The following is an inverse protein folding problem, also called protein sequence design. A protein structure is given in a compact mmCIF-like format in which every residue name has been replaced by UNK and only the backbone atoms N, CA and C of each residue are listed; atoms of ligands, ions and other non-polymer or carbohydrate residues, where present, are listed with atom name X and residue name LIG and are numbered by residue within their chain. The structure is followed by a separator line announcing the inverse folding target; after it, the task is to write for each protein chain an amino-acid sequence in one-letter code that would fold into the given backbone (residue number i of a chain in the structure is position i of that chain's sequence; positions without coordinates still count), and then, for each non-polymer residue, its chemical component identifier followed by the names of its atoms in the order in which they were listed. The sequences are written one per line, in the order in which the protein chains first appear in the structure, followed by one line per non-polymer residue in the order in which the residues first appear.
data_IF_322750108538
#
_entry.id   IF_322750108538
#
_cell.length_a   1.000
_cell.length_b   1.000
_cell.length_c   1.000
_cell.angle_alpha   90.00
_cell.angle_beta   90.00
_cell.angle_gamma   90.00
#
_symmetry.space_group_name_H-M   'P 1'
#
loop_
_entity.id
_entity.type
_entity.pdbx_description
1 polymer ?
#
# COMPACT_ATOMS: atom_id res chain seq x y z
N UNK A 1 -8.21 -16.31 -3.73
CA UNK A 1 -8.90 -15.47 -3.51
C UNK A 1 -8.99 -14.79 -2.20
N UNK A 2 -8.67 -13.75 -1.32
CA UNK A 2 -9.31 -13.58 -0.04
C UNK A 2 -10.44 -13.86 0.33
N UNK A 3 -10.84 -14.72 1.66
CA UNK A 3 -12.30 -14.58 1.61
C UNK A 3 -12.79 -13.54 2.30
N UNK A 4 -14.26 -13.49 1.99
CA UNK A 4 -14.91 -12.18 2.08
C UNK A 4 -15.42 -11.85 3.39
N UNK A 5 -14.65 -12.62 4.54
CA UNK A 5 -14.54 -12.40 5.63
C UNK A 5 -13.51 -11.07 5.95
N UNK A 6 -12.51 -11.44 5.17
CA UNK A 6 -11.35 -10.19 5.59
C UNK A 6 -11.69 -9.16 4.42
N UNK A 7 -12.51 -8.97 3.39
CA UNK A 7 -12.49 -8.18 1.99
C UNK A 7 -13.55 -7.04 3.06
N UNK A 8 -14.53 -7.23 3.55
CA UNK A 8 -15.53 -6.67 4.35
C UNK A 8 -15.18 -5.83 5.50
N UNK A 9 -14.56 -5.57 6.48
CA UNK A 9 -13.97 -4.71 6.72
C UNK A 9 -12.94 -4.22 6.00
N UNK A 10 -11.35 -4.60 5.29
CA UNK A 10 -10.92 -3.36 4.49
C UNK A 10 -11.96 -2.65 3.14
N UNK A 11 -12.86 -3.01 2.95
CA UNK A 11 -13.74 -2.12 1.84
C UNK A 11 -14.53 -1.12 2.63
N UNK A 12 -14.93 -1.57 4.35
CA UNK A 12 -15.47 -0.38 4.98
C UNK A 12 -14.49 0.68 5.29
N UNK A 13 -12.83 0.27 5.68
CA UNK A 13 -12.61 0.89 6.34
C UNK A 13 -11.37 2.00 4.91
N UNK A 14 -11.90 1.73 3.31
CA UNK A 14 -11.22 1.98 2.19
C UNK A 14 -13.01 3.28 2.27
N UNK A 15 -13.51 2.60 1.60
CA UNK A 15 -15.20 3.76 1.61
C UNK A 15 -14.72 4.93 2.92
N UNK A 16 -14.66 4.73 3.96
CA UNK A 16 -14.10 5.43 5.39
C UNK A 16 -13.54 6.45 4.75
N UNK A 17 -12.17 6.25 4.95
CA UNK A 17 -10.95 7.15 4.17
C UNK A 17 -11.28 7.98 3.22
N UNK A 18 -12.02 7.24 2.10
CA UNK A 18 -12.76 8.26 1.29
C UNK A 18 -13.19 9.14 0.81
N UNK A 19 -14.47 8.69 1.33
CA UNK A 19 -15.55 9.88 2.20
C UNK A 19 -14.99 10.92 2.82
N UNK A 20 -13.53 10.47 3.65
CA UNK A 20 -13.02 11.24 5.04
C UNK A 20 -12.31 12.46 3.99
N UNK A 21 -11.46 11.68 2.88
CA UNK A 21 -10.72 12.70 2.16
C UNK A 21 -11.12 13.49 0.81
N UNK A 22 -12.50 12.98 0.87
CA UNK A 22 -12.95 13.51 -0.36
C UNK A 22 -12.76 12.95 -1.73
N UNK A 23 -11.95 11.60 -1.38
CA UNK A 23 -11.69 10.87 -2.86
C UNK A 23 -13.21 10.13 -2.93
N UNK A 24 -13.58 9.64 -4.46
CA UNK A 24 -14.32 8.81 -4.27
C UNK A 24 -14.61 7.30 -3.99
N UNK A 25 -15.81 6.86 -3.14
CA UNK A 25 -15.74 6.06 -2.29
C UNK A 25 -16.23 4.66 -3.13
N UNK A 26 -16.71 4.84 -4.18
CA UNK A 26 -17.15 3.44 -4.59
C UNK A 26 -15.62 3.06 -5.62
N UNK A 27 -15.06 3.76 -5.92
CA UNK A 27 -13.70 3.31 -6.62
C UNK A 27 -12.50 2.93 -5.47
N UNK A 28 -12.86 3.64 -4.37
CA UNK A 28 -11.94 3.16 -3.09
C UNK A 28 -11.85 1.37 -2.82
N UNK A 29 -13.37 1.53 -3.01
CA UNK A 29 -13.79 0.38 -2.23
C UNK A 29 -13.10 -0.90 -3.50
N UNK A 30 -13.65 -0.73 -5.05
CA UNK A 30 -12.85 -1.37 -5.97
C UNK A 30 -11.33 -1.95 -6.04
N UNK A 31 -10.60 -0.85 -5.22
CA UNK A 31 -9.30 -1.43 -5.17
C UNK A 31 -9.13 -2.57 -4.26
N UNK A 32 -9.99 -3.02 -3.77
CA UNK A 32 -9.70 -3.71 -2.48
C UNK A 32 -11.09 -4.88 -3.10
N UNK A 33 -12.18 -4.95 -3.53
CA UNK A 33 -12.90 -5.59 -4.04
C UNK A 33 -13.06 -6.42 -5.54
N UNK A 34 -12.43 -7.43 -5.88
CA UNK A 34 -12.79 -7.89 -7.12
C UNK A 34 -13.66 -7.72 -8.20
N UNK A 35 -14.83 -8.29 -7.05
CA UNK A 35 -16.54 -8.79 -7.64
C UNK A 35 -17.07 -7.48 -8.05
N UNK A 36 -16.75 -6.36 -7.49
CA UNK A 36 -17.15 -5.41 -7.67
C UNK A 36 -16.99 -4.54 -9.40
N UNK A 37 -17.83 -4.24 -10.05
CA UNK A 37 -17.98 -3.58 -11.73
C UNK A 37 -18.17 -2.10 -11.24
N UNK A 38 -17.41 -1.05 -11.87
CA UNK A 38 -17.86 0.31 -11.63
C UNK A 38 -17.82 0.66 -12.80
N UNK A 39 -19.09 1.86 -12.89
CA UNK A 39 -18.83 2.91 -14.16
C UNK A 39 -18.36 4.03 -14.02
N UNK A 40 -18.19 4.71 -14.85
CA UNK A 40 -18.38 6.01 -14.91
C UNK A 40 -19.51 6.79 -15.78
N UNK A 41 -20.67 7.37 -15.42
CA UNK A 41 -21.74 7.73 -15.65
C UNK A 41 -21.49 9.30 -16.07
N UNK A 42 -22.53 9.63 -17.19
CA UNK A 42 -22.42 11.31 -17.42
C UNK A 42 -24.19 11.19 -17.07
N UNK A 43 -24.35 11.59 -15.72
CA UNK A 43 -26.01 11.75 -15.46
C UNK A 43 -26.52 12.94 -15.04
N UNK A 44 -27.41 13.84 -15.89
CA UNK A 44 -27.35 15.40 -15.32
C UNK A 44 -26.18 15.92 -15.47
N UNK A 45 -25.54 15.71 -17.04
CA UNK A 45 -23.93 17.00 -16.95
C UNK A 45 -23.16 16.61 -15.94
N UNK A 46 -23.32 15.47 -14.68
CA UNK A 46 -22.64 15.50 -14.12
C UNK A 46 -21.61 13.86 -14.23
N UNK A 47 -20.48 13.55 -13.29
CA UNK A 47 -20.32 12.84 -14.25
C UNK A 47 -20.14 11.96 -12.64
N UNK A 48 -20.29 10.90 -12.75
CA UNK A 48 -20.70 10.10 -11.52
C UNK A 48 -20.17 8.59 -11.68
N UNK A 49 -19.52 8.18 -10.61
CA UNK A 49 -18.98 7.01 -10.50
C UNK A 49 -19.70 6.11 -9.31
N UNK A 50 -20.08 4.70 -10.57
CA UNK A 50 -21.28 4.03 -9.53
C UNK A 50 -21.13 2.66 -9.74
N UNK A 51 -21.69 1.45 -8.82
CA UNK A 51 -21.35 0.29 -9.03
C UNK A 51 -22.24 -0.29 -9.84
N UNK A 52 -22.26 -1.53 -10.25
CA UNK A 52 -23.02 -2.50 -10.84
C UNK A 52 -24.66 -2.69 -10.55
N UNK A 53 -24.60 -2.26 -9.40
CA UNK A 53 -26.03 -2.38 -8.65
C UNK A 53 -26.81 -1.31 -8.51
N UNK A 54 -25.93 -0.05 -8.04
CA UNK A 54 -26.43 1.18 -8.03
C UNK A 54 -27.10 1.82 -9.67
N UNK A 55 -26.31 1.19 -10.51
CA UNK A 55 -26.76 1.30 -12.09
C UNK A 55 -27.97 0.97 -11.95
N UNK A 56 -28.30 -0.33 -11.88
CA UNK A 56 -29.56 -1.38 -12.23
C UNK A 56 -30.54 -0.75 -11.20
N UNK A 57 -29.76 -0.20 -9.92
CA UNK A 57 -31.19 0.23 -9.10
C UNK A 57 -31.90 1.83 -9.50
N UNK A 58 -31.24 1.96 -10.53
CA UNK A 58 -31.82 3.52 -11.45
C UNK A 58 -33.00 3.16 -11.98
N UNK A 59 -33.98 3.76 -11.75
CA UNK A 59 -35.10 3.56 -13.03
C UNK A 59 -34.75 4.42 -14.34
N UNK A 60 -35.38 3.14 -15.23
CA UNK A 60 -35.17 3.05 -16.57
C UNK A 60 -35.19 4.10 -16.83
N UNK A 61 -36.32 5.23 -16.54
CA UNK A 61 -36.17 6.90 -17.53
C UNK A 61 -34.72 7.55 -17.15
N UNK A 62 -34.16 7.33 -15.63
CA UNK A 62 -32.84 7.78 -15.23
C UNK A 62 -31.55 7.07 -16.23
N UNK A 63 -31.59 5.83 -16.39
CA UNK A 63 -30.64 4.86 -17.47
C UNK A 63 -30.99 5.47 -18.97
N UNK A 64 -31.85 5.85 -19.28
CA UNK A 64 -32.38 6.55 -20.53
C UNK A 64 -31.86 7.84 -20.66
N UNK A 65 -31.67 8.82 -19.23
CA UNK A 65 -30.99 10.24 -19.01
C UNK A 65 -29.69 9.86 -19.72
N UNK A 66 -28.81 8.84 -19.31
CA UNK A 66 -27.10 8.63 -19.36
C UNK A 66 -26.79 8.96 -20.62
N UNK A 67 -26.09 9.81 -20.97
CA UNK A 67 -25.42 10.18 -22.44
C UNK A 67 -24.05 9.67 -22.37
N UNK A 68 -23.55 9.26 -21.19
CA UNK A 68 -22.20 8.85 -21.71
C UNK A 68 -21.89 7.60 -20.66
N UNK A 69 -21.83 6.10 -20.99
CA UNK A 69 -21.03 5.21 -19.82
C UNK A 69 -19.66 4.21 -20.40
N UNK A 70 -18.77 4.01 -19.31
CA UNK A 70 -17.47 3.50 -19.43
C UNK A 70 -17.26 2.94 -17.88
N UNK A 71 -16.77 1.41 -18.39
CA UNK A 71 -16.97 0.55 -17.42
C UNK A 71 -15.35 0.99 -16.96
N UNK A 72 -14.96 1.36 -15.65
CA UNK A 72 -13.55 1.92 -15.41
C UNK A 72 -12.49 0.51 -14.65
N UNK A 73 -14.08 -0.45 -14.01
CA UNK A 73 -13.26 -1.58 -13.27
C UNK A 73 -14.51 -2.54 -13.74
N UNK A 74 -13.49 -3.74 -14.16
CA UNK A 74 -14.13 -4.90 -15.00
C UNK A 74 -14.62 -5.96 -13.62
N UNK A 75 -15.91 -6.99 -13.99
CA UNK A 75 -16.11 -7.79 -12.90
C UNK A 75 -14.69 -8.57 -12.40
N UNK A 76 -14.36 -9.16 -11.40
CA UNK A 76 -13.21 -9.99 -11.56
C UNK A 76 -11.94 -9.22 -11.54
N UNK A 77 -11.90 -7.82 -11.50
CA UNK A 77 -10.94 -7.10 -11.62
C UNK A 77 -10.44 -6.14 -10.15
N UNK A 78 -9.02 -5.79 -9.63
CA UNK A 78 -9.20 -4.93 -8.94
C UNK A 78 -8.74 -3.55 -9.39
N UNK A 79 -9.73 -2.15 -9.24
CA UNK A 79 -8.84 -1.28 -9.77
C UNK A 79 -7.10 -1.04 -9.23
N UNK A 80 -6.60 -0.70 -10.33
CA UNK A 80 -5.53 -0.12 -10.54
C UNK A 80 -5.20 0.64 -11.11
N UNK A 81 -4.10 1.79 -11.03
CA UNK A 81 -4.22 3.04 -11.91
C UNK A 81 -3.15 3.51 -11.62
N UNK A 82 -2.61 3.86 -13.09
CA UNK A 82 -1.18 4.97 -13.53
C UNK A 82 -1.28 6.29 -12.74
N UNK A 83 -0.45 7.26 -12.67
CA UNK A 83 -0.36 8.53 -12.37
C UNK A 83 -1.51 9.53 -13.00
N UNK A 84 -1.73 9.06 -14.67
CA UNK A 84 -2.72 9.90 -15.15
C UNK A 84 -4.13 9.54 -14.57
N UNK A 85 -4.20 8.16 -14.94
CA UNK A 85 -5.63 7.56 -14.56
C UNK A 85 -5.90 7.71 -12.60
N UNK A 86 -5.07 8.30 -12.16
CA UNK A 86 -5.35 8.57 -10.66
C UNK A 86 -5.32 10.16 -10.71
N UNK A 87 -5.07 11.51 -11.60
CA UNK A 87 -5.33 12.26 -11.50
C UNK A 87 -7.10 12.34 -12.81
N UNK A 88 -7.08 11.93 -13.31
CA UNK A 88 -9.08 11.64 -13.97
C UNK A 88 -9.35 11.00 -13.59
N UNK A 89 -9.18 10.31 -12.47
CA UNK A 89 -10.20 9.36 -11.43
C UNK A 89 -10.50 10.43 -10.40
N UNK A 90 -9.43 11.70 -9.94
CA UNK A 90 -9.38 12.08 -8.86
C UNK A 90 -9.06 11.90 -7.18
N UNK A 91 -8.14 10.67 -7.67
CA UNK A 91 -7.48 10.60 -6.36
C UNK A 91 -6.19 11.52 -6.68
N UNK A 92 -5.48 11.97 -7.30
CA UNK A 92 -4.21 12.49 -7.63
C UNK A 92 -5.18 13.89 -8.38
N UNK A 93 -4.04 14.89 -7.56
CA UNK A 93 -4.02 16.63 -7.90
C UNK A 93 -3.39 16.92 -8.96
N UNK A 94 -2.55 16.27 -9.04
CA UNK A 94 -1.68 16.30 -10.68
C UNK A 94 -1.00 15.26 -11.31
N UNK A 95 -0.57 15.02 -12.25
CA UNK A 95 0.13 14.10 -13.31
C UNK A 95 2.18 14.65 -13.21
N UNK A 96 3.16 14.24 -12.72
CA UNK A 96 4.38 15.22 -12.98
C UNK A 96 4.62 13.82 -13.21
N UNK A 97 6.22 13.98 -14.29
CA UNK A 97 7.57 13.56 -14.56
C UNK A 97 8.32 13.03 -13.56
N UNK A 98 8.58 14.07 -12.87
CA UNK A 98 9.38 13.71 -11.55
C UNK A 98 9.15 15.04 -10.43
N UNK A 99 10.07 14.47 -9.29
CA UNK A 99 10.31 15.59 -8.50
C UNK A 99 9.98 17.45 -8.66
N UNK A 100 10.97 17.63 -9.92
CA UNK A 100 11.54 18.90 -10.05
C UNK A 100 10.15 19.86 -10.54
N UNK A 101 9.15 18.92 -11.59
CA UNK A 101 8.32 19.35 -12.27
C UNK A 101 7.07 19.34 -10.94
N UNK A 102 6.82 18.75 -10.04
CA UNK A 102 6.23 18.95 -9.20
C UNK A 102 6.49 19.92 -7.89
N UNK A 103 7.25 20.35 -7.97
CA UNK A 103 8.17 21.07 -7.23
C UNK A 103 8.00 22.87 -7.89
N UNK A 104 8.36 22.72 -9.49
CA UNK A 104 7.60 23.85 -10.13
C UNK A 104 6.07 24.15 -10.24
N UNK A 105 5.18 22.95 -10.21
CA UNK A 105 3.68 23.19 -10.42
C UNK A 105 3.32 23.48 -9.05
N UNK A 106 3.72 23.01 -7.99
CA UNK A 106 3.69 23.45 -6.58
C UNK A 106 4.01 25.02 -6.21
N UNK A 107 4.49 25.34 -7.08
CA UNK A 107 5.53 26.94 -6.70
C UNK A 107 6.52 26.59 -5.57
N UNK A 108 6.70 25.81 -5.61
CA UNK A 108 8.25 25.69 -4.63
C UNK A 108 9.22 25.68 -5.18
N UNK A 109 9.63 25.47 -6.53
CA UNK A 109 10.61 25.63 -6.80
C UNK A 109 11.87 26.27 -6.33
N UNK A 110 11.85 27.52 -5.86
CA UNK A 110 12.34 28.48 -5.06
C UNK A 110 12.83 28.15 -3.55
N UNK A 111 12.26 27.27 -2.98
CA UNK A 111 12.30 26.67 -1.61
C UNK A 111 13.70 26.13 -1.35
N UNK A 112 14.72 25.90 -0.51
CA UNK A 112 15.18 25.42 0.33
C UNK A 112 14.70 23.93 0.26
N UNK A 113 15.66 22.81 -0.32
CA UNK A 113 14.93 21.33 0.11
C UNK A 113 15.85 20.75 0.96
N UNK A 114 15.49 20.22 2.02
CA UNK A 114 16.06 19.54 2.48
C UNK A 114 15.29 17.46 2.53
N UNK A 115 16.76 17.36 1.81
CA UNK A 115 16.65 15.43 1.72
C UNK A 115 17.32 15.18 3.21
N UNK A 116 16.20 14.68 3.60
CA UNK A 116 16.68 13.67 5.15
C UNK A 116 16.85 12.33 4.54
N UNK A 117 18.56 12.12 4.64
CA UNK A 117 19.19 10.68 4.64
C UNK A 117 18.90 9.46 5.32
N UNK A 118 18.77 8.58 5.15
CA UNK A 118 19.06 7.63 5.85
C UNK A 118 20.36 7.60 6.95
N UNK A 119 20.42 7.39 8.01
CA UNK A 119 21.36 7.35 9.16
C UNK A 119 22.12 6.33 9.05
N UNK A 120 23.46 6.27 9.55
CA UNK A 120 24.38 5.14 9.50
C UNK A 120 23.86 3.95 10.22
N UNK A 121 22.93 4.42 11.52
CA UNK A 121 22.27 3.75 12.34
C UNK A 121 20.83 3.15 11.45
N UNK A 122 20.30 3.37 10.49
CA UNK A 122 19.13 3.28 9.85
C UNK A 122 19.94 1.53 8.80
N UNK A 123 21.05 2.48 8.15
CA UNK A 123 21.96 1.19 7.36
C UNK A 123 22.55 0.29 8.17
N UNK A 124 22.52 0.25 9.40
CA UNK A 124 22.97 -1.06 10.17
C UNK A 124 21.98 -1.81 10.29
N UNK A 125 21.02 -1.18 10.94
CA UNK A 125 19.80 -1.95 11.53
C UNK A 125 18.83 -3.13 9.63
N UNK A 126 19.21 -2.34 9.14
CA UNK A 126 19.09 -2.74 7.23
C UNK A 126 19.86 -4.11 7.15
N UNK A 127 21.11 -3.56 7.38
CA UNK A 127 22.26 -4.71 7.22
C UNK A 127 21.61 -5.80 7.98
N UNK A 128 21.83 -5.82 9.43
CA UNK A 128 21.37 -6.68 10.21
C UNK A 128 20.28 -7.72 9.67
N UNK A 129 19.27 -7.23 9.26
CA UNK A 129 18.00 -7.46 9.15
C UNK A 129 18.13 -8.48 7.77
N UNK A 130 19.04 -7.95 6.70
CA UNK A 130 19.25 -8.63 5.80
C UNK A 130 19.98 -9.92 6.14
N UNK A 131 20.85 -9.89 6.94
CA UNK A 131 21.78 -10.96 7.90
C UNK A 131 21.25 -12.04 8.97
N UNK A 132 19.93 -11.55 9.31
CA UNK A 132 19.29 -12.11 10.35
C UNK A 132 19.30 -13.90 10.19
N UNK A 133 18.51 -14.34 9.44
CA UNK A 133 18.57 -15.43 9.01
C UNK A 133 19.69 -16.25 9.28
N UNK A 134 21.19 -16.10 8.52
CA UNK A 134 22.05 -16.38 8.58
C UNK A 134 22.67 -16.20 10.31
N UNK A 135 23.20 -15.17 10.79
CA UNK A 135 23.02 -14.67 11.94
C UNK A 135 22.28 -15.59 13.00
N UNK A 136 20.54 -16.23 13.00
CA UNK A 136 20.09 -16.79 13.34
C UNK A 136 20.36 -18.41 13.47
N UNK A 137 21.03 -19.25 11.72
CA UNK A 137 21.32 -20.12 11.80
C UNK A 137 23.16 -20.70 12.59
N UNK A 138 24.06 -19.01 12.42
CA UNK A 138 25.04 -19.50 13.47
C UNK A 138 24.79 -19.02 15.13
N UNK A 139 23.90 -18.51 15.55
CA UNK A 139 23.88 -18.06 16.97
C UNK A 139 23.20 -19.49 17.58
N UNK A 140 22.35 -20.23 16.69
CA UNK A 140 21.45 -21.44 17.28
C UNK A 140 22.40 -22.78 17.51
N UNK A 141 23.16 -22.26 15.88
CA UNK A 141 24.60 -23.86 16.17
C UNK A 141 25.47 -23.35 17.21
N UNK A 142 25.99 -22.08 17.41
CA UNK A 142 27.36 -22.33 18.39
C UNK A 142 26.48 -22.48 19.58
N UNK A 143 25.42 -21.89 19.90
CA UNK A 143 24.61 -22.64 21.08
C UNK A 143 24.41 -24.54 20.97
N UNK A 144 24.39 -25.04 19.98
CA UNK A 144 24.41 -26.45 20.24
C UNK A 144 25.70 -27.02 20.44
N UNK A 145 26.54 -26.32 19.87
CA UNK A 145 28.11 -26.69 20.12
C UNK A 145 28.23 -26.63 21.48
N UNK A 146 27.95 -25.59 21.73
CA UNK A 146 28.14 -25.73 23.71
C UNK A 146 27.62 -26.07 23.88
N UNK A 147 26.90 -27.00 24.22
CA UNK A 147 25.90 -27.46 25.44
C UNK A 147 26.53 -29.16 25.12
N UNK A 148 26.73 -29.44 23.53
CA UNK A 148 27.36 -30.92 23.38
C UNK A 148 28.72 -30.87 23.88
N UNK A 149 29.56 -29.39 23.91
CA UNK A 149 30.70 -29.85 24.44
C UNK A 149 30.76 -28.60 25.87
N UNK A 150 30.44 -28.75 26.92
CA UNK A 150 30.14 -28.27 27.96
C UNK A 150 32.00 -28.15 28.56
N UNK A 151 31.88 -26.74 28.20
CA UNK A 151 33.32 -25.60 28.56
C UNK A 151 33.47 -24.20 28.77
N UNK A 152 32.23 -23.32 28.44
CA UNK A 152 32.47 -22.29 28.56
C UNK A 152 32.91 -21.39 27.60
N UNK A 153 32.79 -21.79 26.27
CA UNK A 153 34.04 -21.46 25.26
C UNK A 153 33.42 -20.36 24.34
N UNK A 154 34.27 -19.79 23.29
CA UNK A 154 33.82 -19.11 22.28
C UNK A 154 32.35 -19.54 21.74
N UNK A 155 32.65 -20.58 21.94
CA UNK A 155 30.96 -21.10 20.87
C UNK A 155 29.59 -20.26 21.79
N UNK A 156 29.58 -20.47 22.95
CA UNK A 156 28.64 -19.75 23.79
C UNK A 156 28.66 -18.38 23.85
N UNK A 157 29.63 -17.50 23.29
CA UNK A 157 29.81 -15.80 23.43
C UNK A 157 29.37 -15.62 21.93
N UNK A 158 29.53 -16.27 20.82
CA UNK A 158 29.77 -16.01 19.52
C UNK A 158 27.58 -16.26 19.57
N UNK A 159 27.06 -17.65 19.59
CA UNK A 159 25.67 -17.72 19.91
C UNK A 159 24.73 -16.65 20.61
N UNK A 160 25.48 -16.51 21.87
CA UNK A 160 24.57 -15.30 22.21
C UNK A 160 24.36 -13.99 21.57
N UNK A 161 25.58 -13.39 21.06
CA UNK A 161 26.26 -12.62 19.91
C UNK A 161 24.93 -12.12 18.88
N UNK A 162 25.14 -13.56 18.14
CA UNK A 162 24.79 -13.29 17.21
C UNK A 162 22.43 -13.34 17.24
N UNK A 163 22.26 -14.04 18.45
CA UNK A 163 20.85 -13.78 18.94
C UNK A 163 20.77 -12.39 19.02
N UNK A 164 21.49 -11.96 20.42
CA UNK A 164 21.55 -10.62 20.84
C UNK A 164 21.00 -9.67 19.17
N UNK A 165 21.63 -9.58 18.39
CA UNK A 165 21.62 -8.94 17.04
C UNK A 165 20.25 -9.08 16.75
N UNK A 166 19.91 -10.16 16.11
CA UNK A 166 18.83 -10.62 15.71
C UNK A 166 17.72 -10.31 16.32
N UNK A 167 17.48 -10.51 17.39
CA UNK A 167 15.98 -9.72 18.68
C UNK A 167 16.12 -8.52 18.84
N UNK A 168 17.60 -7.77 19.08
CA UNK A 168 17.47 -6.46 18.75
C UNK A 168 17.25 -5.51 17.69
N UNK A 169 17.53 -6.32 16.57
CA UNK A 169 17.21 -5.71 15.25
C UNK A 169 15.56 -5.62 14.86
N UNK A 170 15.14 -7.32 15.57
CA UNK A 170 13.53 -7.25 15.16
C UNK A 170 12.73 -6.35 16.15
N UNK A 171 13.29 -5.63 17.21
CA UNK A 171 12.46 -4.73 18.51
C UNK A 171 12.76 -3.66 18.09
N UNK A 172 13.87 -3.00 16.71
CA UNK A 172 13.51 -1.76 16.83
C UNK A 172 13.41 -1.89 14.78
N UNK A 173 12.59 -3.13 14.46
CA UNK A 173 11.71 -3.02 12.82
C UNK A 173 10.16 -3.15 12.99
#
# INVERSE_FOLDING_TARGET
MMGEKFQSPLRAKFRTLAKRNGYPAVLAEAMVTADMQVYRVKLDDNLVFMDAQEYQDLGKDRQDSITFKKTIVAKGELLTMDDSEAHDLGFSSMSVAGFEEMLSQLKLADRPITRIQESWSENLVILIGKLSSILMLIGLGSLYTEIKSPGFGVPGIVGILCLSLVFFNQYLS
#
